data_IF_231116535297
#
_entry.id   IF_231116535297
#
_cell.length_a   1.000
_cell.length_b   1.000
_cell.length_c   1.000
_cell.angle_alpha   90.00
_cell.angle_beta   90.00
_cell.angle_gamma   90.00
#
_symmetry.space_group_name_H-M   'P 1'
#
loop_
_entity.id
_entity.type
_entity.pdbx_description
1 polymer ?
#
# COMPACT_ATOMS: atom_id res chain seq x y z
N UNK A 1 0.53 3.21 28.41
CA UNK A 1 -0.54 1.31 28.30
C UNK A 1 0.26 2.06 26.72
N UNK A 2 0.12 0.45 26.14
CA UNK A 2 0.28 0.64 24.67
C UNK A 2 -0.88 0.71 23.68
N UNK A 3 -0.71 1.58 23.03
CA UNK A 3 -2.28 2.32 22.53
C UNK A 3 -2.96 1.05 21.69
N UNK A 4 -4.14 0.99 21.51
CA UNK A 4 -4.83 0.11 21.18
C UNK A 4 -4.50 0.15 18.70
N UNK A 5 -4.14 -0.42 18.38
CA UNK A 5 -4.10 0.34 17.00
C UNK A 5 -5.68 0.01 15.90
N UNK A 6 -5.66 1.36 16.05
CA UNK A 6 -7.25 1.74 15.58
C UNK A 6 -7.49 1.70 13.83
N UNK A 7 -7.83 1.05 13.08
CA UNK A 7 -8.07 1.10 11.55
C UNK A 7 -8.21 2.50 11.29
N UNK A 8 -9.00 3.28 11.66
CA UNK A 8 -9.09 4.92 11.88
C UNK A 8 -7.98 5.26 11.43
N UNK A 9 -7.44 4.90 12.42
CA UNK A 9 -5.86 6.14 12.87
C UNK A 9 -5.14 5.98 11.91
N UNK A 10 -5.15 4.28 11.39
CA UNK A 10 -3.85 3.85 10.48
C UNK A 10 -4.50 4.81 8.62
N UNK A 11 -5.55 4.49 8.96
CA UNK A 11 -6.30 5.43 7.59
C UNK A 11 -6.02 6.50 7.48
N UNK A 12 -6.50 7.38 8.64
CA UNK A 12 -5.97 8.99 8.62
C UNK A 12 -4.71 9.64 8.37
N UNK A 13 -3.61 8.73 8.98
CA UNK A 13 -2.00 8.17 9.02
C UNK A 13 -1.44 8.67 7.64
N UNK A 14 -2.34 7.34 6.81
CA UNK A 14 -2.50 7.53 5.36
C UNK A 14 -2.77 8.32 4.52
N UNK A 15 -3.69 8.82 4.53
CA UNK A 15 -4.76 9.90 4.18
C UNK A 15 -3.37 11.41 4.26
N UNK A 16 -2.96 11.68 5.84
CA UNK A 16 -1.92 12.89 5.98
C UNK A 16 -0.77 12.44 5.08
N UNK A 17 -0.40 11.51 5.22
CA UNK A 17 0.91 10.94 4.06
C UNK A 17 0.92 11.30 2.34
N UNK A 18 -0.49 11.33 2.46
CA UNK A 18 -0.64 10.95 1.24
C UNK A 18 -0.57 12.90 0.67
N UNK A 19 -1.47 13.09 1.81
CA UNK A 19 -1.82 14.61 1.15
C UNK A 19 -0.39 15.76 1.48
N UNK A 20 0.65 15.17 2.38
CA UNK A 20 1.92 15.45 2.19
C UNK A 20 2.94 15.28 1.01
N UNK A 21 2.49 13.87 0.37
CA UNK A 21 3.18 13.47 -0.85
C UNK A 21 2.48 15.17 -1.99
N UNK A 22 1.51 14.98 -1.92
CA UNK A 22 0.98 16.09 -2.97
C UNK A 22 1.21 17.69 -2.90
N UNK A 23 1.64 17.62 -1.67
CA UNK A 23 1.90 19.30 -1.18
C UNK A 23 2.98 19.38 -1.71
N UNK A 24 3.94 18.16 -1.59
CA UNK A 24 5.69 18.11 -1.84
C UNK A 24 5.27 17.95 -3.42
N UNK A 25 4.70 17.50 -4.39
CA UNK A 25 4.77 17.66 -5.62
C UNK A 25 4.01 19.15 -6.26
N UNK A 26 3.15 19.79 -5.50
CA UNK A 26 2.83 20.91 -6.18
C UNK A 26 3.52 22.54 -5.81
N UNK A 27 4.35 22.23 -4.30
CA UNK A 27 6.09 22.54 -4.62
C UNK A 27 6.65 22.64 -5.50
N UNK A 28 7.38 21.48 -6.40
CA UNK A 28 7.82 21.04 -7.49
C UNK A 28 7.46 21.28 -8.23
N UNK A 29 6.19 21.30 -8.67
CA UNK A 29 5.41 22.26 -10.07
C UNK A 29 5.97 23.54 -10.49
N UNK A 30 5.75 24.63 -8.60
CA UNK A 30 5.61 26.03 -8.54
C UNK A 30 7.12 26.59 -8.84
N UNK A 31 8.00 25.30 -8.97
CA UNK A 31 9.56 25.84 -8.61
C UNK A 31 10.17 25.80 -10.05
N UNK A 32 9.39 25.74 -11.00
CA UNK A 32 9.59 25.42 -12.67
C UNK A 32 11.01 24.24 -12.37
N UNK A 33 11.34 23.63 -12.17
CA UNK A 33 12.43 22.57 -11.79
C UNK A 33 12.74 22.20 -13.39
N UNK A 34 13.94 21.50 -13.81
CA UNK A 34 14.10 20.62 -14.84
C UNK A 34 13.28 19.19 -14.99
N UNK A 35 13.03 19.26 -16.15
CA UNK A 35 12.15 17.93 -16.86
C UNK A 35 12.87 16.50 -15.72
N UNK A 36 14.31 16.64 -15.50
CA UNK A 36 14.78 15.09 -15.32
C UNK A 36 14.59 15.47 -13.48
N UNK A 37 14.85 16.82 -12.81
CA UNK A 37 14.73 16.81 -11.29
C UNK A 37 13.04 16.55 -11.06
N UNK A 38 12.09 17.29 -11.42
CA UNK A 38 10.62 16.41 -11.64
C UNK A 38 10.68 15.47 -11.84
N UNK A 39 11.35 14.55 -12.71
CA UNK A 39 11.15 12.80 -12.31
C UNK A 39 11.16 12.28 -11.41
N UNK A 40 12.46 12.89 -10.67
CA UNK A 40 13.26 12.67 -9.67
C UNK A 40 11.58 12.49 -8.48
N UNK A 41 10.73 13.72 -8.47
CA UNK A 41 10.45 14.14 -7.06
C UNK A 41 9.25 13.06 -7.44
N UNK A 42 8.84 12.48 -8.54
CA UNK A 42 7.52 11.73 -8.78
C UNK A 42 8.45 10.30 -8.24
N UNK A 43 9.43 10.03 -8.76
CA UNK A 43 10.02 8.38 -8.13
C UNK A 43 10.04 8.36 -6.85
N UNK A 44 10.69 9.66 -5.79
CA UNK A 44 10.89 9.78 -4.27
C UNK A 44 8.93 9.74 -4.04
N UNK A 45 8.04 10.54 -4.93
CA UNK A 45 6.71 10.35 -4.55
C UNK A 45 5.86 8.78 -4.10
N UNK A 46 6.26 8.21 -5.68
CA UNK A 46 5.94 7.27 -6.08
C UNK A 46 6.58 6.01 -4.91
N UNK A 47 7.78 5.81 -4.09
CA UNK A 47 8.05 5.34 -2.87
C UNK A 47 7.31 5.88 -1.56
N UNK A 48 6.90 6.32 -1.07
CA UNK A 48 6.70 7.43 -0.45
C UNK A 48 5.09 6.54 0.09
N UNK A 49 4.60 7.17 -1.35
CA UNK A 49 2.77 6.56 -1.34
C UNK A 49 2.49 5.04 -1.11
N UNK A 50 4.09 4.30 -1.66
CA UNK A 50 4.13 2.81 -1.48
C UNK A 50 4.37 2.57 0.08
N UNK A 51 5.12 2.97 0.65
CA UNK A 51 5.36 2.87 1.89
C UNK A 51 4.51 3.54 2.83
N UNK A 52 3.83 4.81 2.60
CA UNK A 52 2.06 4.71 3.30
C UNK A 52 1.45 3.38 3.17
N UNK A 53 0.98 3.18 2.29
CA UNK A 53 0.23 2.19 2.08
C UNK A 53 0.58 0.67 2.05
N UNK A 54 2.09 0.29 2.67
CA UNK A 54 2.56 -0.91 3.21
C UNK A 54 2.10 -0.80 5.19
N UNK A 55 2.07 0.40 5.30
CA UNK A 55 2.29 0.87 6.78
C UNK A 55 0.62 0.52 7.14
N UNK A 56 -0.05 1.19 6.12
CA UNK A 56 -1.99 1.38 5.86
C UNK A 56 -2.33 -0.19 6.23
N UNK A 57 -1.80 -1.22 5.39
CA UNK A 57 -2.23 -2.24 4.97
C UNK A 57 -1.92 -3.75 6.11
N UNK A 58 0.04 -3.34 6.75
CA UNK A 58 0.13 -4.19 8.05
C UNK A 58 -0.66 -3.45 9.48
N UNK A 59 -1.04 -2.40 9.39
CA UNK A 59 -1.69 -1.80 10.62
C UNK A 59 -3.05 -2.30 10.44
N UNK A 60 -3.88 -2.49 9.79
CA UNK A 60 -4.67 -2.86 9.62
C UNK A 60 -5.16 -4.47 9.42
N UNK A 61 -4.10 -5.25 9.37
CA UNK A 61 -4.26 -6.79 9.47
C UNK A 61 -4.01 -7.21 11.22
N UNK A 62 -2.57 -5.88 11.63
CA UNK A 62 -2.68 -6.25 12.93
C UNK A 62 -3.35 -5.46 13.98
N UNK A 63 -4.58 -5.11 13.67
CA UNK A 63 -5.70 -4.48 14.56
C UNK A 63 -6.84 -5.49 14.34
N UNK A 64 -7.05 -6.16 13.17
CA UNK A 64 -7.81 -7.22 12.83
C UNK A 64 -7.26 -8.66 14.11
N UNK A 65 -6.37 -9.30 14.28
CA UNK A 65 -5.48 -9.79 14.65
C UNK A 65 -5.11 -10.00 15.93
N UNK A 66 -5.13 -8.49 16.56
CA UNK A 66 -5.34 -8.44 17.82
C UNK A 66 -6.83 -8.69 18.26
N UNK A 67 -8.01 -8.55 17.51
CA UNK A 67 -9.18 -8.47 18.10
C UNK A 67 -9.90 -9.68 17.45
N UNK A 68 -9.64 -10.03 16.57
CA UNK A 68 -9.94 -11.64 16.36
C UNK A 68 -9.11 -12.30 15.44
N UNK A 69 -8.00 -13.36 16.39
CA UNK A 69 -7.23 -14.06 15.81
C UNK A 69 -7.45 -15.60 15.52
N UNK A 70 -8.94 -16.09 15.56
CA UNK A 70 -9.80 -17.03 15.38
C UNK A 70 -9.36 -18.34 13.86
N UNK A 71 -8.87 -17.12 12.77
CA UNK A 71 -8.79 -17.38 11.61
C UNK A 71 -7.11 -17.61 11.15
N UNK A 72 -6.83 -16.67 12.10
CA UNK A 72 -4.33 -17.06 11.99
C UNK A 72 -4.62 -18.48 12.65
N UNK A 73 -5.12 -18.24 13.73
CA UNK A 73 -5.46 -20.00 14.68
C UNK A 73 -5.42 -21.07 13.92
N UNK A 74 -6.30 -21.10 13.06
CA UNK A 74 -6.88 -22.34 12.22
C UNK A 74 -5.89 -22.41 11.14
N UNK A 75 -5.35 -21.39 10.29
CA UNK A 75 -4.37 -21.12 9.36
C UNK A 75 -3.10 -21.73 9.89
N UNK A 76 -2.42 -21.40 11.23
CA UNK A 76 -1.18 -21.73 11.83
C UNK A 76 -1.45 -23.05 12.59
N UNK A 77 -2.36 -23.61 13.04
CA UNK A 77 -2.61 -24.81 14.16
C UNK A 77 -2.31 -24.12 15.28
N UNK A 78 -1.76 -23.22 15.58
CA UNK A 78 -1.78 -22.37 16.80
C UNK A 78 -2.72 -21.53 17.66
N UNK A 79 -3.35 -21.79 18.87
CA UNK A 79 -4.51 -21.22 19.49
C UNK A 79 -3.72 -19.99 20.10
N UNK A 80 -4.13 -18.50 19.42
CA UNK A 80 -3.94 -17.66 19.94
C UNK A 80 -5.13 -16.63 21.29
N UNK A 81 -4.61 -16.34 22.19
CA UNK A 81 -5.45 -15.58 22.96
C UNK A 81 -5.94 -14.37 22.17
N UNK A 82 -7.38 -13.95 22.57
CA UNK A 82 -7.61 -12.38 21.99
C UNK A 82 -6.97 -11.36 22.68
N UNK A 83 -6.81 -10.08 21.97
CA UNK A 83 -6.26 -8.72 22.82
C UNK A 83 -4.35 -9.09 22.92
N UNK A 84 -4.00 -10.20 21.87
CA UNK A 84 -2.71 -9.70 21.91
C UNK A 84 -1.85 -8.38 22.22
N UNK A 85 -0.87 -8.36 22.56
CA UNK A 85 0.25 -7.40 22.21
C UNK A 85 0.19 -6.70 21.01
N UNK A 86 0.25 -5.64 20.38
CA UNK A 86 0.11 -5.31 19.02
C UNK A 86 1.79 -5.43 18.78
N UNK A 87 2.66 -5.42 19.11
CA UNK A 87 4.07 -5.92 19.14
C UNK A 87 3.97 -7.48 18.54
N UNK A 88 3.17 -7.94 19.47
CA UNK A 88 3.19 -9.74 19.30
C UNK A 88 2.41 -10.05 17.64
N UNK A 89 1.41 -8.84 17.57
CA UNK A 89 0.65 -9.27 16.12
C UNK A 89 1.58 -9.12 14.92
N UNK A 90 2.02 -7.79 15.11
CA UNK A 90 3.16 -7.30 13.95
C UNK A 90 4.19 -8.40 13.86
N UNK A 91 5.10 -9.05 14.92
CA UNK A 91 5.38 -9.96 14.26
C UNK A 91 5.09 -11.20 13.76
N UNK A 92 3.52 -11.55 14.23
CA UNK A 92 2.80 -12.75 13.58
C UNK A 92 2.28 -12.32 12.09
N UNK A 93 2.05 -10.92 11.79
CA UNK A 93 1.97 -10.66 10.27
C UNK A 93 3.33 -10.41 9.95
N UNK A 94 4.22 -10.20 10.46
CA UNK A 94 5.70 -9.56 9.06
C UNK A 94 7.02 -11.34 9.41
N UNK A 95 6.03 -12.31 10.13
CA UNK A 95 6.78 -13.18 10.59
C UNK A 95 8.32 -13.17 10.59
N UNK A 96 8.86 -11.73 11.78
CA UNK A 96 9.52 -11.42 12.58
C UNK A 96 10.81 -10.18 11.28
N UNK A 97 10.12 -10.41 10.04
CA UNK A 97 10.61 -9.19 8.50
C UNK A 97 9.61 -8.60 8.62
N UNK A 98 10.03 -8.12 7.35
CA UNK A 98 9.49 -6.45 6.88
C UNK A 98 8.03 -7.36 6.19
N UNK A 99 6.55 -6.39 6.36
CA UNK A 99 5.34 -6.62 5.82
C UNK A 99 5.97 -5.84 4.33
N UNK A 100 6.04 -7.05 3.10
CA UNK A 100 6.26 -7.12 1.96
C UNK A 100 5.72 -7.86 1.02
N UNK A 101 4.97 -7.54 -0.11
CA UNK A 101 4.25 -8.58 -1.09
C UNK A 101 4.26 -7.57 -2.69
N UNK A 102 4.45 -8.94 -3.52
CA UNK A 102 4.63 -9.01 -4.25
C UNK A 102 3.19 -8.36 -5.38
N UNK A 103 3.27 -7.37 -5.66
CA UNK A 103 1.83 -6.73 -6.11
C UNK A 103 0.70 -7.41 -5.84
N UNK A 104 -0.37 -7.07 -6.19
CA UNK A 104 -1.83 -7.31 -5.54
C UNK A 104 -2.31 -8.95 -5.32
N UNK A 105 -1.86 -9.85 -6.11
CA UNK A 105 -2.18 -11.42 -5.75
C UNK A 105 -1.19 -11.20 -4.51
N UNK A 106 0.15 -11.20 -4.50
CA UNK A 106 1.07 -11.10 -3.37
C UNK A 106 0.39 -10.56 -2.16
N UNK A 107 -0.36 -9.38 -2.22
CA UNK A 107 -1.41 -8.62 -0.93
C UNK A 107 -2.63 -9.60 -0.31
N UNK A 108 -2.85 -9.53 -1.54
CA UNK A 108 -4.37 -10.86 -1.21
C UNK A 108 -3.80 -12.03 -0.36
N UNK A 109 -2.32 -12.31 -1.07
CA UNK A 109 -1.83 -13.84 -0.18
C UNK A 109 -1.87 -13.76 1.40
N UNK A 110 -1.07 -12.25 1.80
CA UNK A 110 -1.24 -12.05 3.20
C UNK A 110 -2.28 -11.75 3.38
N UNK A 111 -2.85 -11.05 3.09
CA UNK A 111 -4.20 -10.65 3.72
C UNK A 111 -4.78 -12.27 4.21
N UNK A 112 -5.45 -13.20 3.07
CA UNK A 112 -5.76 -14.63 3.42
C UNK A 112 -5.36 -15.68 4.66
N UNK A 113 -3.57 -14.49 4.96
CA UNK A 113 -2.87 -15.44 6.38
C UNK A 113 -3.61 -15.30 7.25
N UNK A 114 -4.15 -13.76 7.81
CA UNK A 114 -4.62 -13.58 8.29
C UNK A 114 -6.49 -13.51 9.17
N UNK A 115 -6.56 -12.73 7.94
CA UNK A 115 -8.40 -13.28 7.33
C UNK A 115 -8.84 -13.74 6.85
N UNK A 116 -10.23 -13.92 6.36
CA UNK A 116 -10.96 -15.20 5.88
C UNK A 116 -11.21 -14.86 4.73
N UNK A 117 -11.47 -15.28 3.26
CA UNK A 117 -11.60 -15.05 2.19
C UNK A 117 -13.19 -14.08 2.00
N UNK A 118 -13.95 -14.28 3.09
CA UNK A 118 -15.24 -14.25 2.90
C UNK A 118 -15.25 -12.29 3.51
N UNK A 119 -14.28 -12.00 4.50
CA UNK A 119 -13.81 -10.93 5.43
C UNK A 119 -14.17 -9.58 4.28
N UNK A 120 -14.56 -8.47 4.75
CA UNK A 120 -14.37 -7.58 4.13
C UNK A 120 -13.27 -6.70 3.28
N UNK A 121 -12.07 -7.19 4.04
CA UNK A 121 -10.54 -6.51 3.80
C UNK A 121 -10.29 -7.03 2.57
N UNK A 122 -10.60 -8.42 2.22
CA UNK A 122 -10.15 -9.72 1.31
C UNK A 122 -10.78 -9.19 -0.12
N UNK A 123 -12.42 -8.64 0.02
CA UNK A 123 -13.47 -8.70 -0.53
C UNK A 123 -12.96 -7.03 -1.65
N UNK A 124 -12.80 -6.02 -0.07
CA UNK A 124 -12.60 -4.77 -0.96
C UNK A 124 -10.72 -4.63 -1.99
N UNK A 125 -10.01 -5.38 -1.49
CA UNK A 125 -8.81 -5.34 -2.15
C UNK A 125 -8.65 -6.44 -3.77
N UNK A 126 -10.17 -6.72 -3.74
CA UNK A 126 -10.46 -7.80 -4.62
C UNK A 126 -11.01 -7.31 -5.45
N UNK A 127 -11.98 -6.03 -5.44
CA UNK A 127 -12.64 -5.15 -6.31
C UNK A 127 -11.66 -4.75 -7.64
N UNK A 128 -12.37 -4.99 -8.77
CA UNK A 128 -11.16 -4.53 -10.21
C UNK A 128 -11.11 -3.22 -10.42
N UNK A 129 -11.89 -2.42 -9.24
CA UNK A 129 -11.56 -0.53 -9.44
C UNK A 129 -10.16 -0.82 -8.80
N UNK A 130 -9.50 -1.03 -8.23
CA UNK A 130 -8.29 -0.96 -7.15
C UNK A 130 -7.02 -1.95 -8.03
N UNK A 131 -7.13 -2.57 -9.06
CA UNK A 131 -6.71 -3.75 -9.36
C UNK A 131 -5.52 -3.15 -10.19
N UNK A 132 -5.31 -2.42 -11.17
CA UNK A 132 -4.51 -1.67 -12.02
C UNK A 132 -3.80 -0.90 -10.82
N UNK A 133 -4.45 -0.12 -10.20
CA UNK A 133 -3.55 1.06 -9.14
C UNK A 133 -2.64 0.15 -8.46
N UNK A 134 -3.16 -0.59 -7.39
CA UNK A 134 -2.51 -1.75 -6.40
C UNK A 134 -1.06 -2.41 -7.31
N UNK A 135 -1.44 -2.91 -8.11
CA UNK A 135 -0.50 -4.07 -9.26
C UNK A 135 0.77 -2.58 -10.17
N UNK A 136 0.08 -1.00 -10.41
CA UNK A 136 0.96 -0.34 -10.74
C UNK A 136 1.67 0.43 -9.17
N UNK A 137 1.27 0.40 -8.54
CA UNK A 137 1.99 1.10 -7.86
C UNK A 137 2.99 0.56 -7.25
N UNK A 138 3.56 -1.25 -6.86
CA UNK A 138 4.34 -1.77 -6.56
C UNK A 138 5.41 -1.74 -7.92
N UNK A 139 4.91 -2.03 -9.10
CA UNK A 139 5.89 -1.90 -10.25
C UNK A 139 6.44 -1.01 -10.29
N UNK A 140 5.70 0.30 -9.54
CA UNK A 140 6.23 1.85 -10.21
C UNK A 140 7.75 2.62 -9.49
N UNK A 141 6.86 1.66 -8.16
CA UNK A 141 7.99 1.67 -6.73
C UNK A 141 9.17 0.81 -7.26
N UNK A 142 9.01 -0.09 -7.53
CA UNK A 142 10.32 -1.32 -7.58
C UNK A 142 11.15 -0.57 -8.65
N UNK A 143 10.22 -0.42 -9.77
CA UNK A 143 11.80 0.79 -10.80
C UNK A 143 12.37 1.54 -10.57
N UNK A 144 11.31 2.96 -9.45
CA UNK A 144 11.99 3.90 -8.73
C UNK A 144 12.85 4.01 -8.05
N UNK A 145 12.80 2.48 -7.09
CA UNK A 145 13.87 2.28 -6.37
C UNK A 145 15.01 1.57 -7.01
N UNK A 146 15.24 0.87 -7.21
CA UNK A 146 16.19 -0.17 -8.14
C UNK A 146 16.61 -0.17 -9.81
N UNK A 147 15.97 0.73 -10.73
CA UNK A 147 16.28 1.21 -11.75
C UNK A 147 16.44 0.26 -12.76
N UNK A 148 16.70 -0.67 -12.31
CA UNK A 148 16.87 -2.39 -13.18
C UNK A 148 16.19 -2.44 -14.11
N UNK A 149 16.65 -3.22 -15.29
CA UNK A 149 15.74 -3.66 -16.16
C UNK A 149 15.05 -4.49 -16.41
N UNK A 150 15.19 -5.47 -15.35
CA UNK A 150 14.15 -6.11 -14.74
C UNK A 150 12.88 -5.84 -14.37
N UNK A 151 13.34 -4.32 -13.22
CA UNK A 151 12.43 -3.72 -13.07
C UNK A 151 11.38 -2.53 -13.38
N UNK A 152 11.78 -2.32 -14.57
CA UNK A 152 11.40 -1.60 -16.11
C UNK A 152 10.41 -2.40 -17.23
N UNK A 153 10.54 -3.85 -17.08
CA UNK A 153 10.19 -4.72 -17.86
C UNK A 153 8.63 -4.89 -17.06
N UNK A 154 8.94 -5.01 -15.75
CA UNK A 154 7.84 -5.38 -14.92
C UNK A 154 6.52 -4.00 -14.72
N UNK A 155 7.23 -2.53 -15.05
CA UNK A 155 6.32 -1.84 -15.09
C UNK A 155 5.78 -1.70 -16.43
N UNK A 156 6.60 -2.36 -17.16
CA UNK A 156 5.86 -2.40 -19.01
C UNK A 156 4.56 -3.21 -18.75
N UNK A 157 5.21 -4.34 -18.10
CA UNK A 157 3.77 -5.13 -18.09
C UNK A 157 2.35 -4.83 -17.24
N UNK A 158 2.89 -4.13 -16.43
CA UNK A 158 1.94 -3.67 -15.19
C UNK A 158 0.93 -2.58 -15.84
N UNK A 159 1.62 -1.59 -17.10
CA UNK A 159 1.16 -0.59 -17.53
C UNK A 159 0.81 -0.73 -18.82
N UNK A 160 0.53 -1.71 -19.62
CA UNK A 160 0.57 -1.90 -21.06
C UNK A 160 1.25 -1.28 -22.05
N UNK A 161 2.54 -0.96 -21.39
CA UNK A 161 3.50 0.40 -22.25
C UNK A 161 4.56 0.03 -22.41
N UNK A 162 4.83 0.27 -24.43
CA UNK A 162 6.12 -0.19 -24.69
C UNK A 162 7.15 0.76 -24.10
N UNK A 163 7.25 1.89 -24.69
CA UNK A 163 8.48 3.11 -24.17
C UNK A 163 8.23 3.39 -22.65
N UNK A 164 8.95 3.65 -21.67
CA UNK A 164 9.44 4.31 -20.42
C UNK A 164 10.36 4.17 -20.31
N UNK A 165 10.60 5.96 -20.02
CA UNK A 165 12.19 6.39 -19.62
C UNK A 165 12.19 6.11 -17.99
N UNK A 166 11.63 6.13 -17.25
CA UNK A 166 11.70 6.34 -15.68
C UNK A 166 10.31 6.18 -14.82
N UNK A 167 10.40 5.94 -13.52
CA UNK A 167 8.96 5.60 -13.44
C UNK A 167 8.18 6.56 -13.09
N UNK A 168 9.01 7.82 -12.43
CA UNK A 168 8.23 9.13 -11.95
C UNK A 168 8.71 9.89 -13.65
N UNK A 169 9.04 9.54 -15.01
CA UNK A 169 9.16 10.00 -16.07
C UNK A 169 7.66 9.71 -16.62
N UNK A 170 6.95 8.38 -16.45
CA UNK A 170 5.19 8.15 -16.68
C UNK A 170 4.89 8.89 -15.18
N UNK A 171 4.41 9.00 -14.62
CA UNK A 171 4.15 9.12 -13.26
C UNK A 171 3.78 10.81 -13.34
N UNK A 172 4.65 12.20 -13.65
CA UNK A 172 4.76 13.11 -14.55
C UNK A 172 3.67 13.42 -15.24
N UNK A 173 3.04 12.21 -16.23
CA UNK A 173 2.30 13.33 -16.75
C UNK A 173 0.84 13.57 -16.18
N UNK A 174 0.08 14.36 -16.64
CA UNK A 174 -0.95 14.83 -16.06
C UNK A 174 -2.22 13.66 -15.69
N UNK A 175 -2.21 13.67 -14.86
CA UNK A 175 -3.21 12.78 -14.26
C UNK A 175 -3.20 11.40 -13.78
N UNK A 176 -1.75 10.71 -14.17
CA UNK A 176 -1.41 9.54 -14.00
C UNK A 176 -0.80 9.37 -12.63
N UNK A 177 -0.49 10.26 -11.75
CA UNK A 177 -0.04 9.97 -10.75
C UNK A 177 -1.30 10.12 -9.69
N UNK A 178 -2.10 11.56 -10.07
CA UNK A 178 -3.71 11.72 -9.11
C UNK A 178 -4.71 10.39 -9.11
N UNK A 179 -4.83 9.78 -10.03
CA UNK A 179 -5.24 8.99 -10.69
C UNK A 179 -4.93 7.72 -9.90
N UNK A 180 -3.49 7.21 -9.55
CA UNK A 180 -3.30 6.39 -8.58
C UNK A 180 -3.43 6.84 -7.42
N UNK A 181 -2.99 8.26 -6.39
CA UNK A 181 -3.10 8.12 -5.36
C UNK A 181 -4.72 8.61 -5.22
N UNK A 182 -5.86 8.79 -6.14
CA UNK A 182 -7.21 9.22 -5.52
C UNK A 182 -7.84 7.32 -5.64
N UNK A 183 -7.45 6.52 -6.51
CA UNK A 183 -8.05 4.59 -5.96
C UNK A 183 -7.36 4.67 -5.05
N UNK A 184 -5.89 5.15 -4.58
CA UNK A 184 -5.64 4.13 -2.88
C UNK A 184 -6.80 5.59 -1.75
N UNK A 185 -6.87 6.44 -1.98
CA UNK A 185 -7.68 7.09 -1.10
C UNK A 185 -8.81 6.20 -0.79
N UNK A 186 -9.99 6.55 -2.38
CA UNK A 186 -11.29 5.85 -2.01
C UNK A 186 -11.09 4.37 -1.45
N UNK A 187 -10.00 3.35 -1.49
CA UNK A 187 -9.55 2.22 -1.33
C UNK A 187 -9.61 2.62 0.46
N UNK A 188 -8.58 3.72 1.14
CA UNK A 188 -8.69 3.61 2.15
C UNK A 188 -10.00 3.77 3.25
N UNK A 189 -11.00 4.91 2.07
CA UNK A 189 -12.11 5.18 2.81
C UNK A 189 -12.63 4.13 2.89
N UNK A 190 -13.09 3.40 1.57
CA UNK A 190 -13.81 1.98 1.92
C UNK A 190 -13.27 1.43 3.28
N UNK A 191 -12.17 1.10 3.33
CA UNK A 191 -11.25 0.46 4.38
C UNK A 191 -12.00 1.06 5.90
N UNK A 192 -12.03 2.15 6.16
CA UNK A 192 -12.49 2.84 7.36
C UNK A 192 -13.68 2.87 7.42
N UNK A 193 -14.81 2.98 6.53
CA UNK A 193 -16.29 2.68 6.62
C UNK A 193 -16.46 1.21 7.26
N UNK A 194 -15.69 0.37 6.34
CA UNK A 194 -15.75 -1.40 7.35
C UNK A 194 -14.93 -1.65 8.79
N UNK A 195 -14.53 -0.80 8.83
CA UNK A 195 -13.66 -0.62 10.01
C UNK A 195 -14.51 -0.44 11.52
N UNK A 196 -15.26 -1.47 11.94
CA UNK A 196 -16.03 -1.40 13.32
C UNK A 196 -14.70 -0.62 14.19
N UNK A 197 -14.79 0.65 14.75
CA UNK A 197 -14.02 1.17 15.52
C UNK A 197 -13.06 1.59 15.29
#
# INVERSE_FOLDING_TARGET
MPKKQSIKLAVKQFLDDLNETDEFLKEIGMNQLSKSTTSRAYEWALIEVYRSFEKLMLNVLVAHLNENPQHFSTTTGTTFPRHMKTEVCQHLVTNGGYFDFKGREGLLKEVKRVVPAEHWLYKELKKQTYSESLSNLVALRNYAAHGSEQSKQAVKKALGHLKLGSAGSWAKVSGRFEKLTANLRALAEEIEKQARF
#
